data_IF_194497819887
#
_entry.id   IF_194497819887
#
_cell.length_a   1.000
_cell.length_b   1.000
_cell.length_c   1.000
_cell.angle_alpha   90.00
_cell.angle_beta   90.00
_cell.angle_gamma   90.00
#
_symmetry.space_group_name_H-M   'P 1'
#
loop_
_entity.id
_entity.type
_entity.pdbx_description
1 polymer ?
#
# COMPACT_ATOMS: atom_id res chain seq x y z
N UNK A 1 -9.76 59.16 21.87
CA UNK A 1 -9.15 58.46 21.16
C UNK A 1 -9.31 56.97 21.68
N UNK A 2 -10.01 55.73 21.22
CA UNK A 2 -10.27 54.91 21.41
C UNK A 2 -9.39 53.72 20.90
N UNK A 3 -8.56 53.24 22.15
CA UNK A 3 -7.49 52.53 21.44
C UNK A 3 -8.16 51.00 20.65
N UNK A 4 -7.66 50.18 19.69
CA UNK A 4 -8.10 49.37 18.93
C UNK A 4 -8.58 47.93 19.64
N UNK A 5 -9.29 47.18 19.60
CA UNK A 5 -9.45 45.86 19.26
C UNK A 5 -8.85 44.78 19.25
N UNK A 6 -7.59 45.18 20.78
CA UNK A 6 -6.67 44.00 20.67
C UNK A 6 -7.32 42.07 20.87
N UNK A 7 -8.52 42.37 21.90
CA UNK A 7 -9.00 41.19 21.65
C UNK A 7 -9.65 40.37 20.64
N UNK A 8 -10.57 41.39 19.70
CA UNK A 8 -11.16 40.52 18.55
C UNK A 8 -10.21 40.61 17.40
N UNK A 9 -8.70 41.33 17.42
CA UNK A 9 -7.44 40.88 16.47
C UNK A 9 -6.52 39.55 17.39
N UNK A 10 -6.77 38.94 18.15
CA UNK A 10 -6.07 37.93 19.22
C UNK A 10 -7.09 36.87 18.68
N UNK A 11 -8.76 36.84 18.49
CA UNK A 11 -9.71 35.84 18.67
C UNK A 11 -9.09 35.50 16.38
N UNK A 12 -9.51 36.45 16.00
CA UNK A 12 -9.16 36.01 14.38
C UNK A 12 -8.63 35.16 13.76
N UNK A 13 -6.82 35.95 14.70
CA UNK A 13 -5.73 35.08 14.62
C UNK A 13 -5.99 33.62 15.22
N UNK A 14 -6.27 33.61 16.00
CA UNK A 14 -6.32 32.10 16.80
C UNK A 14 -7.54 31.18 15.80
N UNK A 15 -8.88 31.93 14.97
CA UNK A 15 -9.41 31.20 13.60
C UNK A 15 -8.72 31.26 12.94
N UNK A 16 -8.03 31.97 12.51
CA UNK A 16 -7.05 31.69 11.28
C UNK A 16 -5.99 30.77 10.99
N UNK A 17 -5.25 30.86 12.53
CA UNK A 17 -4.28 29.86 12.84
C UNK A 17 -4.81 28.32 12.99
N UNK A 18 -6.24 28.35 13.46
CA UNK A 18 -6.84 26.75 13.46
C UNK A 18 -7.52 26.19 12.51
N UNK A 19 -8.21 27.46 11.37
CA UNK A 19 -8.35 26.77 9.94
C UNK A 19 -7.26 26.51 9.34
N UNK A 20 -5.55 26.83 9.23
CA UNK A 20 -4.50 26.80 8.56
C UNK A 20 -4.43 25.04 9.22
N UNK A 21 -4.55 25.21 10.50
CA UNK A 21 -4.26 23.70 10.65
C UNK A 21 -5.09 23.07 10.03
N UNK A 22 -6.57 23.04 10.25
CA UNK A 22 -7.59 21.90 9.81
C UNK A 22 -7.14 22.00 8.55
N UNK A 23 -6.84 22.51 7.32
CA UNK A 23 -6.09 22.72 5.82
C UNK A 23 -5.32 22.00 6.02
N UNK A 24 -4.32 22.24 7.19
CA UNK A 24 -3.07 21.07 6.47
C UNK A 24 -3.33 19.54 6.83
N UNK A 25 -3.93 19.77 8.00
CA UNK A 25 -4.64 17.89 8.44
C UNK A 25 -5.20 17.43 6.88
N UNK A 26 -6.34 18.14 6.40
CA UNK A 26 -7.17 17.93 5.37
C UNK A 26 -6.24 17.16 4.03
N UNK A 27 -5.43 18.23 4.01
CA UNK A 27 -4.41 17.96 2.58
C UNK A 27 -3.35 16.32 3.33
N UNK A 28 -2.99 16.62 4.22
CA UNK A 28 -2.07 15.17 4.82
C UNK A 28 -3.45 14.01 4.30
N UNK A 29 -4.91 13.88 4.82
CA UNK A 29 -5.28 12.94 4.58
C UNK A 29 -6.11 12.78 3.71
N UNK A 30 -5.53 13.95 2.28
CA UNK A 30 -6.55 13.53 0.90
C UNK A 30 -5.06 13.06 -0.11
N UNK A 31 -4.04 13.30 0.88
CA UNK A 31 -3.15 12.87 -0.01
C UNK A 31 -2.28 11.34 0.58
N UNK A 32 -2.84 11.04 1.59
CA UNK A 32 -2.89 9.64 2.04
C UNK A 32 -3.89 8.66 1.29
N UNK A 33 -5.34 9.34 1.32
CA UNK A 33 -6.71 8.37 0.60
C UNK A 33 -5.99 8.50 -1.12
N UNK A 34 -5.43 9.58 -1.75
CA UNK A 34 -4.84 9.58 -3.12
C UNK A 34 -3.83 8.47 -3.08
N UNK A 35 -2.72 7.96 -2.13
CA UNK A 35 -1.34 7.03 -2.15
C UNK A 35 -2.42 6.02 -2.10
N UNK A 36 -3.44 5.55 -0.87
CA UNK A 36 -3.97 4.25 -0.62
C UNK A 36 -4.75 3.88 -1.98
N UNK A 37 -5.02 4.50 -3.00
CA UNK A 37 -5.80 4.45 -4.36
C UNK A 37 -4.99 3.87 -4.84
N UNK A 38 -3.86 4.80 -5.33
CA UNK A 38 -2.72 4.22 -5.91
C UNK A 38 -2.24 2.75 -5.65
N UNK A 39 -1.93 2.73 -4.53
CA UNK A 39 -1.37 1.16 -4.03
C UNK A 39 -2.52 0.40 -3.79
N UNK A 40 -3.71 0.30 -3.99
CA UNK A 40 -4.78 -0.61 -4.24
C UNK A 40 -5.28 -1.00 -5.46
N UNK A 41 -4.89 -0.34 -6.45
CA UNK A 41 -4.60 -0.15 -8.23
C UNK A 41 -3.70 -1.23 -8.33
N UNK A 42 -2.27 -1.23 -7.85
CA UNK A 42 -1.11 -1.83 -8.10
C UNK A 42 -1.09 -3.08 -7.42
N UNK A 43 -1.85 -3.33 -6.20
CA UNK A 43 -1.96 -4.66 -5.89
C UNK A 43 -2.90 -5.38 -6.44
N UNK A 44 -3.92 -4.83 -6.84
CA UNK A 44 -5.04 -5.56 -7.66
C UNK A 44 -4.63 -6.18 -9.09
N UNK A 45 -3.41 -5.15 -9.35
CA UNK A 45 -2.73 -5.42 -10.95
C UNK A 45 -1.58 -6.61 -10.73
N UNK A 46 -0.80 -6.73 -9.30
CA UNK A 46 -0.20 -7.78 -9.10
C UNK A 46 -0.99 -9.27 -9.08
N UNK A 47 -2.35 -8.74 -8.16
CA UNK A 47 -3.04 -9.76 -7.88
C UNK A 47 -3.41 -10.69 -9.17
N UNK A 48 -4.03 -9.86 -10.24
CA UNK A 48 -4.19 -10.62 -11.50
C UNK A 48 -3.25 -11.12 -12.20
N UNK A 49 -1.99 -10.65 -12.57
CA UNK A 49 -0.77 -11.29 -12.70
C UNK A 49 -0.26 -12.53 -12.32
N UNK A 50 -0.78 -12.64 -10.62
CA UNK A 50 -0.45 -13.50 -10.28
C UNK A 50 -2.12 -14.99 -10.21
N UNK A 51 -2.69 -14.12 -10.34
CA UNK A 51 -3.55 -15.56 -11.17
C UNK A 51 -3.65 -16.17 -12.41
N UNK A 52 -3.04 -15.00 -13.23
CA UNK A 52 -2.83 -14.89 -14.79
C UNK A 52 -1.66 -16.40 -14.71
N UNK A 53 -0.51 -16.02 -13.81
CA UNK A 53 0.77 -17.10 -13.55
C UNK A 53 0.27 -18.55 -13.03
N UNK A 54 -0.62 -18.80 -11.78
CA UNK A 54 -1.48 -19.64 -11.33
C UNK A 54 -2.23 -20.63 -12.42
N UNK A 55 -2.81 -19.91 -13.40
CA UNK A 55 -3.57 -20.31 -14.38
C UNK A 55 -2.83 -20.64 -15.59
N UNK A 56 -1.65 -20.34 -15.90
CA UNK A 56 -0.78 -21.09 -16.74
C UNK A 56 0.38 -22.28 -16.39
N UNK A 57 0.45 -21.91 -15.28
CA UNK A 57 0.87 -23.55 -14.27
C UNK A 57 -0.11 -24.75 -14.20
N UNK A 58 -1.29 -23.96 -14.21
CA UNK A 58 -2.55 -25.03 -13.98
C UNK A 58 -2.58 -25.78 -15.10
N UNK A 59 -2.24 -24.71 -16.56
CA UNK A 59 -2.80 -25.36 -17.93
C UNK A 59 -1.66 -26.53 -18.29
N UNK A 60 -0.40 -25.75 -17.69
CA UNK A 60 0.89 -26.49 -18.06
C UNK A 60 0.66 -28.23 -17.14
N UNK A 61 0.61 -27.90 -15.88
CA UNK A 61 0.03 -29.00 -15.17
C UNK A 61 -0.12 -30.19 -15.90
N UNK A 62 -1.53 -29.44 -16.28
CA UNK A 62 -2.95 -30.02 -17.38
C UNK A 62 -2.37 -30.98 -18.44
N UNK A 63 -1.52 -30.13 -19.38
CA UNK A 63 -0.97 -30.61 -20.44
C UNK A 63 0.24 -31.81 -20.19
N UNK A 64 0.87 -31.63 -19.22
CA UNK A 64 1.72 -33.24 -18.33
C UNK A 64 0.99 -34.28 -18.19
N UNK A 65 -0.14 -34.32 -17.38
CA UNK A 65 -0.93 -35.21 -16.82
C UNK A 65 -1.62 -35.62 -18.53
N UNK A 66 -1.94 -34.92 -19.38
CA UNK A 66 -2.74 -35.70 -20.29
C UNK A 66 -1.92 -36.08 -21.04
N UNK A 67 -0.26 -35.98 -21.29
CA UNK A 67 0.81 -36.48 -22.10
C UNK A 67 1.21 -37.51 -21.57
N UNK A 68 0.77 -38.37 -20.17
CA UNK A 68 1.43 -39.89 -19.70
C UNK A 68 2.70 -39.64 -18.87
N UNK A 69 3.00 -37.87 -19.02
CA UNK A 69 4.12 -37.95 -18.41
C UNK A 69 4.43 -37.51 -16.72
N UNK A 70 3.80 -38.62 -16.26
CA UNK A 70 3.11 -37.79 -14.94
C UNK A 70 3.13 -39.36 -14.09
N UNK A 71 3.95 -40.45 -15.16
CA UNK A 71 3.93 -41.42 -14.34
C UNK A 71 4.35 -41.49 -12.71
N UNK A 72 4.14 -42.44 -12.12
CA UNK A 72 4.35 -43.57 -10.47
C UNK A 72 5.26 -42.72 -9.73
N UNK A 73 6.35 -41.65 -10.38
CA UNK A 73 7.45 -40.68 -9.81
C UNK A 73 6.87 -39.31 -10.11
N UNK A 74 5.76 -39.04 -10.08
CA UNK A 74 5.28 -38.08 -10.82
C UNK A 74 5.76 -36.60 -10.12
N UNK A 75 5.90 -36.84 -8.61
CA UNK A 75 6.37 -35.16 -8.30
C UNK A 75 7.96 -34.72 -8.89
N UNK A 76 8.81 -35.79 -9.06
CA UNK A 76 10.13 -35.57 -9.82
C UNK A 76 9.83 -34.70 -11.03
N UNK A 77 8.89 -35.27 -12.15
CA UNK A 77 8.74 -35.22 -13.61
C UNK A 77 8.21 -33.67 -13.28
N UNK A 78 7.34 -33.26 -12.58
CA UNK A 78 7.03 -31.67 -12.14
C UNK A 78 7.85 -30.79 -11.89
N UNK A 79 8.37 -31.18 -10.84
CA UNK A 79 9.69 -30.45 -10.23
C UNK A 79 10.94 -30.19 -11.71
N UNK A 80 11.32 -31.46 -12.46
CA UNK A 80 12.03 -31.34 -13.96
C UNK A 80 11.76 -30.13 -15.03
N UNK A 81 10.28 -30.43 -14.75
CA UNK A 81 9.80 -29.48 -15.95
C UNK A 81 10.47 -28.14 -15.70
N UNK A 82 11.54 -27.16 -16.51
CA UNK A 82 11.84 -26.07 -16.28
C UNK A 82 10.62 -24.58 -16.63
N UNK A 83 9.55 -24.88 -17.51
CA UNK A 83 8.49 -24.25 -17.66
C UNK A 83 7.83 -24.23 -16.12
N UNK A 84 7.29 -25.36 -15.33
CA UNK A 84 6.78 -25.32 -14.23
C UNK A 84 7.55 -24.99 -13.18
N UNK A 85 8.87 -25.17 -13.38
CA UNK A 85 9.69 -24.08 -12.35
C UNK A 85 9.72 -22.34 -12.56
N UNK A 86 9.89 -22.53 -13.79
CA UNK A 86 9.64 -21.04 -13.76
C UNK A 86 8.44 -20.22 -13.31
N UNK A 87 7.10 -20.40 -13.73
CA UNK A 87 5.98 -19.99 -13.52
C UNK A 87 6.08 -20.56 -12.21
N UNK A 88 6.40 -21.71 -11.45
CA UNK A 88 6.18 -21.47 -10.10
C UNK A 88 6.87 -20.43 -9.18
N UNK A 89 8.37 -20.13 -9.66
CA UNK A 89 8.99 -19.13 -9.78
C UNK A 89 8.73 -17.44 -9.36
N UNK A 90 8.00 -17.01 -10.81
CA UNK A 90 6.91 -16.00 -11.15
C UNK A 90 5.57 -15.73 -10.07
N UNK A 91 5.37 -17.01 -9.43
CA UNK A 91 4.01 -17.02 -8.35
C UNK A 91 4.39 -17.10 -7.34
N UNK A 92 5.37 -17.50 -6.89
CA UNK A 92 5.94 -16.84 -5.50
C UNK A 92 6.96 -15.41 -5.17
N UNK A 93 7.08 -15.34 -6.36
CA UNK A 93 7.79 -13.68 -6.28
C UNK A 93 6.59 -12.87 -5.91
N UNK A 94 5.50 -12.87 -7.47
CA UNK A 94 4.31 -12.12 -6.79
C UNK A 94 3.94 -12.06 -5.32
N UNK A 95 4.23 -13.09 -4.93
CA UNK A 95 3.00 -13.64 -3.42
C UNK A 95 3.59 -12.41 -2.65
N UNK A 96 5.46 -12.78 -2.82
CA UNK A 96 6.10 -12.13 -1.88
C UNK A 96 6.02 -10.44 -1.98
N UNK A 97 6.25 -10.27 -3.28
CA UNK A 97 5.53 -8.52 -3.85
C UNK A 97 4.38 -8.43 -2.89
N UNK A 98 3.30 -9.04 -3.01
CA UNK A 98 2.07 -8.88 -2.27
C UNK A 98 2.30 -8.95 -0.94
N UNK A 99 2.95 -9.61 -0.39
CA UNK A 99 3.35 -9.46 1.19
C UNK A 99 3.85 -8.52 1.49
N UNK A 100 5.04 -7.61 0.71
CA UNK A 100 5.85 -6.50 1.14
C UNK A 100 4.95 -5.02 1.03
N UNK A 101 3.86 -5.54 -0.09
CA UNK A 101 2.73 -4.03 -0.13
C UNK A 101 2.35 -3.88 0.61
N UNK A 102 1.44 -5.20 1.60
CA UNK A 102 0.51 -5.31 2.87
C UNK A 102 1.08 -4.33 3.75
N UNK A 103 2.60 -5.03 4.12
CA UNK A 103 3.57 -4.51 5.50
C UNK A 103 3.88 -3.29 5.30
N UNK A 104 4.18 -2.73 4.09
CA UNK A 104 4.77 -1.43 3.26
C UNK A 104 3.59 -0.48 3.96
N UNK A 105 1.90 -0.80 3.47
CA UNK A 105 1.05 -0.02 4.03
C UNK A 105 0.67 0.09 5.45
N UNK A 106 0.86 -0.56 6.35
CA UNK A 106 0.59 -0.74 7.72
C UNK A 106 1.29 0.62 8.09
N UNK A 107 3.29 0.33 7.88
CA UNK A 107 4.46 1.19 7.91
C UNK A 107 4.17 2.14 7.60
N UNK A 108 3.61 2.88 6.67
CA UNK A 108 2.99 4.34 6.43
C UNK A 108 2.02 4.90 6.93
N UNK A 109 1.08 4.18 7.65
CA UNK A 109 0.17 4.45 8.22
C UNK A 109 0.60 5.24 9.41
N UNK A 110 1.24 4.21 10.28
CA UNK A 110 2.32 4.99 11.39
C UNK A 110 3.37 5.80 11.44
N UNK A 111 4.11 5.87 10.32
CA UNK A 111 4.83 7.40 9.87
C UNK A 111 3.86 8.43 9.12
N UNK A 112 2.60 8.19 9.07
CA UNK A 112 1.90 9.10 8.71
C UNK A 112 1.02 9.92 9.97
N UNK A 113 0.83 8.84 10.80
CA UNK A 113 0.02 9.32 12.37
C UNK A 113 1.53 10.16 13.19
N UNK A 114 2.70 9.96 13.03
CA UNK A 114 3.44 10.30 13.67
C UNK A 114 4.18 11.74 12.96
N UNK A 115 3.89 11.74 11.67
CA UNK A 115 4.21 13.27 11.06
C UNK A 115 3.26 14.05 11.76
N UNK A 116 1.79 13.51 11.65
CA UNK A 116 0.42 14.70 12.21
C UNK A 116 0.73 14.70 13.66
N UNK A 117 1.22 13.79 14.69
CA UNK A 117 1.71 14.41 15.79
C UNK A 117 2.50 15.44 15.92
N UNK A 118 3.69 15.62 15.12
CA UNK A 118 4.45 16.37 15.26
C UNK A 118 4.02 17.61 14.77
N UNK A 119 3.55 17.57 13.99
CA UNK A 119 3.06 19.12 13.46
C UNK A 119 1.28 19.52 14.07
N UNK A 120 1.22 18.47 14.35
CA UNK A 120 -0.19 19.42 15.37
C UNK A 120 0.46 19.36 17.14
N UNK A 121 1.05 18.71 17.17
CA UNK A 121 1.58 18.77 18.59
C UNK A 121 2.42 19.73 18.95
N UNK A 122 3.08 20.37 18.00
CA UNK A 122 4.01 21.67 18.09
C UNK A 122 3.38 22.76 18.65
N UNK A 123 2.33 23.34 17.96
CA UNK A 123 1.39 24.28 18.66
C UNK A 123 0.82 24.69 20.09
N UNK A 124 1.92 24.20 20.97
CA UNK A 124 1.92 24.66 22.12
C UNK A 124 2.09 25.81 22.57
N UNK A 125 1.53 26.78 23.46
CA UNK A 125 1.45 28.27 23.57
C UNK A 125 2.84 28.19 23.66
N UNK A 126 4.05 28.60 23.33
CA UNK A 126 5.38 28.75 23.42
C UNK A 126 6.30 30.26 23.17
N UNK A 127 6.10 31.15 24.52
CA UNK A 127 6.92 32.15 24.94
C UNK A 127 5.94 33.53 24.19
#
# INVERSE_FOLDING_TARGET
MTAPDTQTSFSLSAVLSNLKVGLCVLRGELGRVASGVLRGMEARQLRRRLDEEHAALGRRVAELLEAGSLDAQGACSLTDDARVRELAGRAAFLRDELARHAAGAAADRERHMGRMARRCGSNGPGA
#
